data_IF_883658309739
#
_entry.id   IF_883658309739
#
_cell.length_a   1.000
_cell.length_b   1.000
_cell.length_c   1.000
_cell.angle_alpha   90.00
_cell.angle_beta   90.00
_cell.angle_gamma   90.00
#
_symmetry.space_group_name_H-M   'P 1'
#
loop_
_entity.id
_entity.type
_entity.pdbx_description
1 polymer ?
#
# COMPACT_ATOMS: atom_id res chain seq x y z
N UNK A 1 3.47 -6.19 27.21
CA UNK A 1 4.16 -5.60 25.95
C UNK A 1 3.36 -6.53 24.43
N UNK A 2 2.83 -5.51 24.33
CA UNK A 2 2.04 -5.39 23.09
C UNK A 2 2.84 -6.13 21.65
N UNK A 3 2.55 -7.51 21.57
CA UNK A 3 3.14 -8.26 20.28
C UNK A 3 2.52 -7.26 19.14
N UNK A 4 3.37 -6.44 18.54
CA UNK A 4 2.93 -5.57 17.47
C UNK A 4 2.88 -6.13 16.23
N UNK A 5 3.34 -7.44 16.23
CA UNK A 5 3.98 -8.30 15.14
C UNK A 5 3.29 -9.43 15.21
N UNK A 6 2.10 -9.97 14.49
CA UNK A 6 1.71 -11.51 14.70
C UNK A 6 2.55 -12.53 13.62
N UNK A 7 3.28 -13.46 14.17
CA UNK A 7 3.20 -14.72 13.63
C UNK A 7 2.27 -15.26 12.35
N UNK A 8 1.15 -14.79 13.15
CA UNK A 8 -0.26 -15.29 12.27
C UNK A 8 -0.12 -14.37 11.03
N UNK A 9 -0.17 -13.27 10.81
CA UNK A 9 -0.32 -12.46 9.33
C UNK A 9 1.08 -12.75 8.60
N UNK A 10 2.22 -13.69 9.32
CA UNK A 10 2.99 -14.48 8.19
C UNK A 10 2.26 -15.97 7.94
N UNK A 11 2.08 -16.61 8.70
CA UNK A 11 1.55 -17.67 8.62
C UNK A 11 0.18 -17.80 7.31
N UNK A 12 -0.55 -16.54 7.80
CA UNK A 12 -1.63 -16.17 6.73
C UNK A 12 -1.06 -16.06 5.40
N UNK A 13 0.18 -15.22 5.13
CA UNK A 13 0.55 -14.78 4.09
C UNK A 13 0.98 -15.87 3.39
N UNK A 14 1.61 -17.07 3.85
CA UNK A 14 2.58 -18.11 3.84
C UNK A 14 1.56 -19.09 2.95
N UNK A 15 0.55 -19.20 4.05
CA UNK A 15 -0.83 -19.86 3.69
C UNK A 15 -1.38 -19.59 2.30
N UNK A 16 -1.83 -17.99 1.68
CA UNK A 16 -1.94 -17.58 0.97
C UNK A 16 -1.18 -17.70 -0.74
N UNK A 17 0.20 -18.02 -0.04
CA UNK A 17 1.26 -17.90 -0.81
C UNK A 17 1.38 -19.84 -1.80
N UNK A 18 0.80 -20.59 -0.76
CA UNK A 18 0.49 -21.82 -0.78
C UNK A 18 -0.49 -22.39 -1.39
N UNK A 19 -1.63 -21.25 -1.53
CA UNK A 19 -2.85 -22.01 -1.99
C UNK A 19 -3.04 -21.25 -3.45
N UNK A 20 -1.60 -20.01 -3.68
CA UNK A 20 -1.94 -19.54 -5.19
C UNK A 20 -1.91 -20.92 -6.10
N UNK A 21 -2.57 -21.22 -6.64
CA UNK A 21 -2.11 -22.32 -8.04
C UNK A 21 -1.66 -21.52 -9.34
N UNK A 22 -2.04 -20.43 -9.56
CA UNK A 22 -1.15 -19.92 -10.44
C UNK A 22 0.27 -19.67 -10.81
N UNK A 23 1.22 -19.98 -9.44
CA UNK A 23 2.53 -19.74 -9.97
C UNK A 23 3.11 -20.83 -9.23
N UNK A 24 4.60 -21.42 -9.70
CA UNK A 24 5.10 -22.08 -9.55
C UNK A 24 5.78 -22.43 -8.23
N UNK A 25 5.96 -22.87 -7.29
CA UNK A 25 6.17 -22.74 -5.66
C UNK A 25 7.65 -23.33 -5.64
N UNK A 26 8.20 -22.03 -5.49
CA UNK A 26 9.60 -22.81 -5.04
C UNK A 26 9.80 -22.67 -3.29
N UNK A 27 10.45 -23.20 -2.27
CA UNK A 27 10.64 -24.03 -0.90
C UNK A 27 11.27 -22.36 -0.49
N UNK A 28 10.09 -21.19 0.15
CA UNK A 28 10.11 -19.72 1.03
C UNK A 28 10.87 -20.67 2.48
N UNK A 29 10.19 -21.87 2.52
CA UNK A 29 10.74 -22.37 3.93
C UNK A 29 12.54 -22.56 3.48
N UNK A 30 12.90 -22.62 2.59
CA UNK A 30 14.58 -22.24 3.05
C UNK A 30 14.68 -21.06 3.67
N UNK A 31 14.70 -20.33 2.32
CA UNK A 31 14.82 -18.50 3.04
C UNK A 31 14.33 -18.12 3.98
N UNK A 32 13.41 -18.77 4.86
CA UNK A 32 12.63 -18.57 6.11
C UNK A 32 13.60 -18.86 7.12
N UNK A 33 13.90 -20.41 7.19
CA UNK A 33 15.09 -20.62 7.85
C UNK A 33 16.44 -20.12 8.03
N UNK A 34 16.79 -19.58 6.81
CA UNK A 34 18.23 -19.20 6.58
C UNK A 34 18.20 -17.71 7.52
N UNK A 35 16.66 -16.73 7.21
CA UNK A 35 16.85 -15.62 8.23
C UNK A 35 16.44 -15.86 10.01
N UNK A 36 15.75 -16.72 9.88
CA UNK A 36 15.84 -17.61 11.46
C UNK A 36 16.90 -17.74 12.36
N UNK A 37 17.70 -18.89 10.91
CA UNK A 37 19.03 -18.66 11.52
C UNK A 37 20.13 -17.72 11.78
N UNK A 38 19.82 -16.60 11.18
CA UNK A 38 21.01 -15.51 11.31
C UNK A 38 20.34 -14.81 12.54
N UNK A 39 22.03 -13.99 12.89
CA UNK A 39 22.26 -13.06 13.62
C UNK A 39 21.15 -11.80 13.70
N UNK A 40 20.18 -11.75 12.88
CA UNK A 40 19.38 -10.73 13.37
C UNK A 40 18.37 -10.47 14.24
N UNK A 41 18.02 -9.24 15.04
CA UNK A 41 16.80 -9.18 15.61
C UNK A 41 15.33 -9.74 15.25
N UNK A 42 14.61 -10.46 16.41
CA UNK A 42 13.41 -11.13 15.63
C UNK A 42 12.00 -9.77 14.87
N UNK A 43 12.17 -8.69 15.67
CA UNK A 43 12.09 -7.83 14.49
C UNK A 43 12.27 -7.81 13.02
N UNK A 44 13.91 -7.63 12.77
CA UNK A 44 14.21 -7.48 11.23
C UNK A 44 13.97 -8.75 10.80
N UNK A 45 13.80 -9.67 11.29
CA UNK A 45 13.57 -11.17 10.70
C UNK A 45 12.52 -11.63 10.02
N UNK A 46 11.32 -10.70 10.87
CA UNK A 46 9.99 -10.76 10.68
C UNK A 46 9.56 -10.54 9.24
N UNK A 47 10.61 -8.65 9.21
CA UNK A 47 10.34 -8.12 8.12
C UNK A 47 11.20 -8.56 7.01
N UNK A 48 12.27 -9.10 7.08
CA UNK A 48 12.62 -9.64 5.86
C UNK A 48 12.25 -11.08 4.90
N UNK A 49 11.25 -12.19 6.76
CA UNK A 49 10.25 -12.73 5.75
C UNK A 49 9.33 -11.84 5.06
N UNK A 50 9.00 -11.41 5.51
CA UNK A 50 7.58 -10.31 5.29
C UNK A 50 7.67 -10.03 3.73
N UNK A 51 9.12 -9.29 3.30
CA UNK A 51 9.71 -9.05 1.72
C UNK A 51 10.24 -10.12 1.11
N UNK A 52 10.74 -11.22 1.60
CA UNK A 52 11.20 -12.20 0.65
C UNK A 52 9.80 -12.96 -0.16
N UNK A 53 8.85 -13.50 1.21
CA UNK A 53 7.46 -13.51 0.48
C UNK A 53 6.97 -12.95 -0.28
N UNK A 54 7.08 -11.15 -0.25
CA UNK A 54 6.33 -10.22 -1.63
C UNK A 54 7.19 -10.70 -2.71
N UNK A 55 8.01 -11.38 -3.15
CA UNK A 55 9.19 -11.62 -4.06
C UNK A 55 8.83 -13.18 -4.68
N UNK A 56 7.76 -13.73 -4.35
CA UNK A 56 7.32 -14.98 -4.92
C UNK A 56 7.34 -14.50 -6.40
N UNK A 57 6.40 -13.90 -6.76
CA UNK A 57 5.93 -13.92 -7.94
C UNK A 57 7.00 -12.99 -9.12
N UNK A 58 7.82 -12.74 -8.36
CA UNK A 58 9.49 -12.32 -9.16
C UNK A 58 10.07 -13.69 -9.51
N UNK A 59 10.25 -14.60 -8.30
CA UNK A 59 10.92 -15.42 -8.44
C UNK A 59 10.27 -16.52 -9.47
N UNK A 60 9.21 -16.09 -9.50
CA UNK A 60 8.07 -16.92 -10.87
C UNK A 60 8.85 -16.61 -11.80
N UNK A 61 8.63 -15.06 -12.13
CA UNK A 61 9.43 -14.81 -13.88
C UNK A 61 11.05 -14.67 -13.67
N UNK A 62 11.40 -14.86 -12.93
CA UNK A 62 12.99 -14.85 -13.03
C UNK A 62 13.57 -16.44 -11.84
N UNK A 63 13.26 -17.48 -12.33
CA UNK A 63 13.21 -19.24 -11.61
C UNK A 63 15.00 -19.44 -11.77
N UNK A 64 15.80 -18.82 -12.18
CA UNK A 64 17.19 -18.74 -12.15
C UNK A 64 17.59 -18.35 -11.31
N UNK A 65 17.24 -17.05 -10.62
CA UNK A 65 17.81 -15.99 -9.58
C UNK A 65 17.76 -16.89 -7.94
N UNK A 66 19.12 -16.80 -7.50
CA UNK A 66 19.64 -17.41 -6.06
C UNK A 66 20.22 -16.55 -5.08
N UNK A 67 18.97 -16.11 -4.22
CA UNK A 67 19.38 -15.56 -3.00
C UNK A 67 21.20 -15.87 -2.35
N UNK A 68 22.14 -15.05 -2.49
CA UNK A 68 23.33 -14.95 -1.96
C UNK A 68 23.43 -14.39 -0.13
N UNK A 69 22.90 -13.20 -0.54
CA UNK A 69 22.43 -12.20 1.40
C UNK A 69 21.28 -12.35 1.04
N UNK A 70 20.46 -12.43 2.32
CA UNK A 70 18.88 -12.52 2.71
C UNK A 70 18.88 -11.35 4.25
N UNK A 71 19.88 -10.49 4.68
CA UNK A 71 20.15 -10.19 5.79
C UNK A 71 20.63 -8.99 5.78
N UNK A 72 21.16 -8.33 4.69
CA UNK A 72 21.28 -6.65 4.16
C UNK A 72 20.56 -5.92 3.85
N UNK A 73 20.75 -4.67 4.08
CA UNK A 73 19.75 -3.33 4.30
C UNK A 73 19.87 -2.88 2.97
N UNK A 74 21.11 -2.72 2.45
CA UNK A 74 21.47 -1.21 1.19
C UNK A 74 22.05 -2.38 0.00
N UNK A 75 21.32 -2.98 -0.97
CA UNK A 75 19.88 -3.12 -1.26
C UNK A 75 19.42 -3.86 0.10
N UNK A 76 17.96 -4.58 0.10
CA UNK A 76 17.06 -5.32 0.42
C UNK A 76 17.47 -6.94 0.57
N UNK A 77 18.30 -7.08 -0.67
CA UNK A 77 18.85 -8.54 -0.89
C UNK A 77 19.95 -8.85 -1.91
N UNK A 78 20.86 -9.43 -1.40
CA UNK A 78 21.59 -9.81 -3.39
C UNK A 78 21.37 -11.13 -3.95
N UNK A 79 21.22 -11.06 -5.01
CA UNK A 79 21.19 -12.60 -5.38
C UNK A 79 22.16 -12.56 -6.55
N UNK A 80 22.01 -14.06 -6.93
CA UNK A 80 23.01 -14.14 -8.22
C UNK A 80 22.00 -14.43 -9.59
N UNK A 81 22.37 -13.93 -10.73
CA UNK A 81 21.42 -14.56 -11.87
C UNK A 81 22.46 -14.33 -12.97
N UNK A 82 22.90 -15.24 -13.86
CA UNK A 82 23.58 -15.67 -14.59
C UNK A 82 25.43 -15.08 -14.51
N UNK A 83 25.90 -15.56 -13.66
CA UNK A 83 27.24 -15.17 -13.27
C UNK A 83 26.90 -13.55 -12.56
N UNK A 84 26.19 -12.50 -12.53
CA UNK A 84 26.03 -11.38 -12.07
C UNK A 84 26.00 -11.64 -10.72
N UNK A 85 26.08 -10.49 -9.79
CA UNK A 85 25.53 -10.28 -8.53
C UNK A 85 24.57 -9.25 -8.71
N UNK A 86 23.27 -9.15 -8.64
CA UNK A 86 22.60 -8.56 -8.94
C UNK A 86 21.78 -7.96 -7.08
N UNK A 87 21.92 -6.60 -6.80
CA UNK A 87 20.91 -6.15 -5.87
C UNK A 87 19.53 -6.25 -5.83
N UNK A 88 18.53 -6.46 -5.00
CA UNK A 88 17.07 -6.28 -5.14
C UNK A 88 16.61 -5.11 -3.99
N UNK A 89 16.29 -4.36 -4.69
CA UNK A 89 15.69 -2.98 -3.63
C UNK A 89 14.02 -3.42 -3.48
N UNK A 90 13.23 -3.24 -3.02
CA UNK A 90 12.20 -3.75 -2.42
C UNK A 90 11.52 -2.66 -2.07
N UNK A 91 10.05 -2.67 -2.68
CA UNK A 91 9.00 -1.38 -2.29
C UNK A 91 7.42 -1.80 -2.33
N UNK A 92 6.67 -1.43 -1.62
CA UNK A 92 5.23 -1.36 -2.06
C UNK A 92 4.76 0.15 -2.48
N UNK A 93 3.78 -0.35 -3.67
CA UNK A 93 2.87 1.33 -3.76
C UNK A 93 2.19 1.22 -2.95
N UNK A 94 1.48 0.22 -2.25
CA UNK A 94 0.39 0.59 -1.20
C UNK A 94 0.64 -0.03 -0.09
N UNK A 95 0.63 0.90 1.31
CA UNK A 95 0.79 0.24 2.14
C UNK A 95 -0.27 0.01 2.64
N UNK A 96 -0.70 -0.90 3.30
CA UNK A 96 -2.12 -1.51 3.73
C UNK A 96 -2.83 -1.16 4.84
N UNK A 97 -1.56 -0.95 6.05
CA UNK A 97 -1.28 -0.21 7.26
C UNK A 97 -1.78 1.44 7.55
N UNK A 98 -1.48 1.89 5.93
CA UNK A 98 -1.64 3.61 6.16
C UNK A 98 -3.29 4.22 5.06
N UNK A 99 -3.96 2.67 4.79
CA UNK A 99 -5.14 2.76 4.36
C UNK A 99 -5.91 2.99 4.93
N UNK A 100 -5.45 1.70 6.08
CA UNK A 100 -6.42 1.80 7.41
C UNK A 100 -6.51 2.55 8.08
N UNK A 101 -5.04 2.99 8.73
CA UNK A 101 -5.24 4.09 9.57
C UNK A 101 -5.75 5.44 9.23
N UNK A 102 -5.75 5.80 7.59
CA UNK A 102 -6.44 7.02 7.14
C UNK A 102 -7.98 6.81 7.38
N UNK A 103 -8.61 5.26 6.87
CA UNK A 103 -9.93 4.87 6.76
C UNK A 103 -10.35 5.16 8.46
N UNK A 104 -9.48 4.25 9.49
CA UNK A 104 -10.05 4.98 10.49
C UNK A 104 -10.13 6.21 11.58
N UNK A 105 -8.75 6.97 10.74
CA UNK A 105 -9.10 8.58 11.05
C UNK A 105 -10.13 9.18 10.81
N UNK A 106 -10.80 8.88 9.24
CA UNK A 106 -11.99 9.48 8.65
C UNK A 106 -13.10 9.13 9.38
N UNK A 107 -13.08 7.57 9.84
CA UNK A 107 -14.57 7.26 10.33
C UNK A 107 -14.60 7.64 11.87
N UNK A 108 -13.65 8.26 12.81
CA UNK A 108 -13.48 9.12 13.99
C UNK A 108 -13.95 10.85 13.48
N UNK A 109 -13.59 11.23 12.69
CA UNK A 109 -13.97 12.15 11.92
C UNK A 109 -15.38 12.13 11.64
N UNK A 110 -16.05 11.37 10.77
CA UNK A 110 -17.49 10.97 10.60
C UNK A 110 -18.31 10.64 11.96
N UNK A 111 -18.12 10.26 12.94
CA UNK A 111 -18.52 10.09 14.10
C UNK A 111 -19.00 10.99 14.77
N UNK A 112 -17.93 12.23 15.08
CA UNK A 112 -18.01 13.50 15.90
C UNK A 112 -19.05 14.43 14.89
N UNK A 113 -18.99 14.10 13.78
CA UNK A 113 -19.83 15.13 12.88
C UNK A 113 -21.60 14.85 13.10
N UNK A 114 -21.42 13.41 13.17
CA UNK A 114 -22.98 12.57 13.42
C UNK A 114 -23.49 13.21 14.62
N UNK A 115 -22.74 12.87 16.04
CA UNK A 115 -23.22 13.50 17.28
C UNK A 115 -23.07 14.82 17.43
N UNK A 116 -22.39 15.73 16.71
CA UNK A 116 -23.11 16.88 16.81
C UNK A 116 -24.29 17.63 16.23
N UNK A 117 -24.86 16.70 14.88
CA UNK A 117 -25.91 16.65 14.26
C UNK A 117 -27.16 16.25 14.73
N UNK A 118 -26.85 15.02 15.78
CA UNK A 118 -27.70 14.16 16.22
C UNK A 118 -27.82 15.49 17.63
N UNK A 119 -27.03 16.25 18.32
CA UNK A 119 -27.63 16.89 18.72
C UNK A 119 -27.78 18.03 19.05
N UNK A 120 -28.05 18.53 17.51
CA UNK A 120 -28.45 20.27 17.02
C UNK A 120 -29.95 19.69 17.09
N UNK A 121 -30.42 18.62 15.79
CA UNK A 121 -31.51 18.32 15.29
C UNK A 121 -31.88 16.94 14.69
N UNK A 122 -32.25 16.25 15.59
CA UNK A 122 -32.08 14.68 14.95
C UNK A 122 -33.03 13.81 14.01
N UNK A 123 -34.30 14.95 14.41
CA UNK A 123 -35.59 14.49 12.82
C UNK A 123 -35.24 15.23 11.65
N UNK A 124 -34.99 16.10 11.80
CA UNK A 124 -34.08 17.15 10.81
C UNK A 124 -33.10 16.35 10.12
N UNK A 125 -31.61 16.63 10.75
CA UNK A 125 -30.82 15.70 9.90
C UNK A 125 -30.57 13.84 9.71
N UNK A 126 -31.78 13.38 10.21
CA UNK A 126 -31.51 11.97 9.95
C UNK A 126 -31.50 11.55 8.73
N UNK A 127 -30.72 10.26 8.18
CA UNK A 127 -30.45 9.80 6.80
C UNK A 127 -29.02 9.12 6.93
N UNK A 128 -28.75 8.91 5.61
CA UNK A 128 -27.45 8.32 5.52
C UNK A 128 -27.00 9.55 4.58
N UNK A 129 -25.82 10.38 4.66
CA UNK A 129 -24.57 11.16 3.55
C UNK A 129 -23.57 10.49 3.29
N UNK A 130 -23.79 10.75 1.95
CA UNK A 130 -22.86 9.57 1.55
C UNK A 130 -21.72 11.32 0.91
N UNK A 131 -20.94 11.31 1.39
CA UNK A 131 -19.55 12.59 1.02
C UNK A 131 -18.56 12.20 -0.09
N UNK A 132 -18.69 12.72 -0.85
CA UNK A 132 -17.15 12.93 -1.11
C UNK A 132 -15.89 14.18 -1.23
N UNK A 133 -14.80 14.39 -0.93
CA UNK A 133 -14.04 14.91 -1.20
C UNK A 133 -12.91 15.55 -1.63
N UNK A 134 -12.12 16.73 -1.86
CA UNK A 134 -11.26 17.22 -2.49
C UNK A 134 -10.00 16.80 -1.90
N UNK A 135 -9.37 16.28 -2.45
CA UNK A 135 -7.68 16.00 -2.22
C UNK A 135 -7.57 16.05 -0.44
N UNK A 136 -8.14 14.72 -0.18
CA UNK A 136 -7.54 15.26 1.85
C UNK A 136 -6.25 14.25 2.02
N UNK A 137 -5.29 15.08 2.07
CA UNK A 137 -4.06 14.81 2.17
C UNK A 137 -3.68 13.96 3.78
N UNK A 138 -2.95 13.36 3.74
CA UNK A 138 -2.96 12.66 5.61
C UNK A 138 -2.69 13.31 6.63
N UNK A 139 -2.19 14.11 6.43
CA UNK A 139 -1.31 15.27 7.37
C UNK A 139 -3.11 16.13 7.51
N UNK A 140 -3.81 16.68 6.47
CA UNK A 140 -5.21 17.25 6.95
C UNK A 140 -5.65 16.52 7.87
N UNK A 141 -6.07 15.12 8.06
CA UNK A 141 -7.09 14.56 8.61
C UNK A 141 -6.51 14.02 10.30
N UNK A 142 -4.98 14.80 10.09
CA UNK A 142 -4.45 14.86 11.47
C UNK A 142 -4.80 15.90 12.56
N UNK A 143 -4.38 16.81 11.29
CA UNK A 143 -4.43 18.35 12.03
C UNK A 143 -5.67 19.48 11.78
N UNK A 144 -6.14 19.20 11.19
CA UNK A 144 -7.53 20.08 10.70
C UNK A 144 -8.58 19.44 11.20
N UNK A 145 -8.83 18.16 12.20
CA UNK A 145 -9.98 17.25 12.13
C UNK A 145 -11.24 18.48 12.75
N UNK A 146 -11.18 19.67 13.03
CA UNK A 146 -12.49 20.22 13.87
C UNK A 146 -12.93 21.14 12.73
N UNK A 147 -11.58 21.23 11.97
CA UNK A 147 -12.38 22.61 10.35
C UNK A 147 -12.81 21.27 9.62
N UNK A 148 -12.26 19.93 9.38
CA UNK A 148 -13.01 19.42 8.15
C UNK A 148 -14.78 18.87 9.32
N UNK A 149 -14.43 18.42 10.49
CA UNK A 149 -16.29 18.36 10.83
C UNK A 149 -17.04 19.65 10.72
N UNK A 150 -16.42 20.88 10.73
CA UNK A 150 -17.32 22.06 10.61
C UNK A 150 -17.69 22.29 9.40
N UNK A 151 -16.77 21.28 8.21
CA UNK A 151 -17.12 21.94 6.98
C UNK A 151 -18.05 20.82 6.20
N UNK A 152 -18.28 19.08 7.17
CA UNK A 152 -19.02 18.32 6.88
C UNK A 152 -20.31 18.86 7.42
N UNK A 153 -20.27 19.51 8.32
CA UNK A 153 -21.86 19.90 9.49
C UNK A 153 -22.39 20.83 8.54
N UNK A 154 -21.09 22.05 7.82
CA UNK A 154 -21.79 22.78 7.60
C UNK A 154 -22.43 22.37 5.68
N UNK A 155 -22.08 21.61 5.14
CA UNK A 155 -22.40 21.03 3.61
C UNK A 155 -23.96 20.24 4.19
N UNK A 156 -23.90 19.58 5.50
CA UNK A 156 -25.14 18.88 5.33
C UNK A 156 -26.42 19.84 5.83
N UNK A 157 -26.32 20.86 6.51
CA UNK A 157 -27.36 22.05 6.94
C UNK A 157 -27.65 22.36 5.55
N UNK A 158 -26.46 22.63 4.71
CA UNK A 158 -26.82 23.74 3.34
C UNK A 158 -27.47 22.54 2.19
N UNK A 159 -27.43 21.63 2.58
CA UNK A 159 -27.26 20.55 1.84
C UNK A 159 -26.86 20.47 0.11
N UNK A 160 -25.54 21.19 0.52
CA UNK A 160 -24.85 21.26 -0.88
C UNK A 160 -22.55 21.46 -0.53
N UNK A 161 -22.14 21.66 -1.63
CA UNK A 161 -20.60 20.97 -1.30
C UNK A 161 -20.33 22.07 -0.19
N UNK A 162 -19.47 22.39 0.48
CA UNK A 162 -18.73 22.95 1.05
C UNK A 162 -17.36 22.59 1.70
N UNK A 163 -16.23 23.87 1.41
CA UNK A 163 -15.05 23.41 1.87
C UNK A 163 -14.09 22.43 1.57
N UNK A 164 -13.47 21.33 2.38
CA UNK A 164 -13.17 20.23 1.97
C UNK A 164 -14.39 18.88 1.70
N UNK A 165 -15.57 19.00 1.35
CA UNK A 165 -16.36 18.37 1.06
C UNK A 165 -17.28 19.11 -0.51
N UNK A 166 -16.34 18.09 -1.65
CA UNK A 166 -17.00 18.01 -2.77
C UNK A 166 -18.09 17.80 -3.55
N UNK A 167 -18.77 16.74 -3.52
CA UNK A 167 -20.28 16.22 -3.21
C UNK A 167 -21.27 15.60 -2.35
N UNK A 168 -22.27 15.87 -2.20
CA UNK A 168 -23.17 15.19 -1.29
C UNK A 168 -24.09 14.42 -1.53
N UNK A 169 -24.20 13.41 -0.85
CA UNK A 169 -25.96 12.56 -1.55
C UNK A 169 -26.31 12.29 -0.32
N UNK A 170 -27.58 11.98 -0.63
CA UNK A 170 -28.75 11.39 0.86
C UNK A 170 -29.48 10.47 0.80
N UNK A 171 -29.34 9.24 1.47
CA UNK A 171 -30.78 8.32 1.40
C UNK A 171 -31.47 8.52 2.74
N UNK A 172 -32.56 8.03 2.26
CA UNK A 172 -33.81 8.22 3.86
C UNK A 172 -33.17 6.98 4.30
N UNK A 173 -32.77 7.75 5.44
CA UNK A 173 -32.90 6.74 7.09
C UNK A 173 -34.00 7.18 8.23
N UNK A 174 -34.49 6.58 9.11
CA UNK A 174 -35.38 6.72 9.84
C UNK A 174 -34.97 7.31 11.06
N UNK A 175 -34.01 6.45 11.62
CA UNK A 175 -33.55 6.90 13.30
C UNK A 175 -32.68 7.86 13.36
N UNK A 176 -31.24 7.38 12.64
CA UNK A 176 -29.67 7.91 12.74
C UNK A 176 -29.53 9.14 11.60
N UNK A 177 -28.85 9.79 12.20
CA UNK A 177 -27.32 10.27 10.88
C UNK A 177 -26.46 9.52 10.81
N UNK A 178 -26.32 9.12 9.25
CA UNK A 178 -24.84 8.12 9.19
C UNK A 178 -23.77 8.67 8.52
N UNK A 179 -23.18 8.92 8.11
CA UNK A 179 -22.17 9.89 7.60
C UNK A 179 -21.22 8.47 6.93
N UNK A 180 -21.15 8.40 5.75
CA UNK A 180 -20.05 7.69 5.02
C UNK A 180 -19.61 8.50 3.70
N UNK A 181 -18.31 7.59 3.73
CA UNK A 181 -17.41 8.54 2.37
C UNK A 181 -18.56 7.67 1.05
N UNK A 182 -18.77 9.12 -0.16
CA UNK A 182 -19.51 8.62 -1.60
C UNK A 182 -18.31 8.28 -2.07
N UNK A 183 -17.66 6.77 -2.55
CA UNK A 183 -17.55 6.34 -3.02
C UNK A 183 -18.02 6.59 -4.61
N UNK A 184 -17.82 7.59 -4.90
CA UNK A 184 -17.81 7.19 -6.89
C UNK A 184 -16.81 6.49 -7.15
N UNK A 185 -17.05 5.71 -7.12
CA UNK A 185 -15.95 4.08 -7.81
C UNK A 185 -14.30 4.77 -7.88
N UNK A 186 -13.95 5.16 -6.66
CA UNK A 186 -12.58 5.58 -6.36
C UNK A 186 -11.89 5.54 -5.35
N UNK A 187 -12.72 4.35 -4.42
CA UNK A 187 -11.88 3.25 -3.68
C UNK A 187 -10.49 2.50 -4.41
N UNK A 188 -10.86 2.97 -5.84
CA UNK A 188 -9.59 2.72 -6.78
C UNK A 188 -8.89 3.52 -7.24
N UNK A 189 -7.92 4.77 -6.22
CA UNK A 189 -6.92 5.66 -6.81
C UNK A 189 -5.93 4.47 -6.90
N UNK A 190 -6.23 4.58 -8.75
CA UNK A 190 -5.73 2.89 -9.44
C UNK A 190 -4.35 3.25 -9.22
N UNK A 191 -3.30 2.54 -9.41
CA UNK A 191 -1.91 3.14 -9.16
C UNK A 191 -1.39 4.04 -10.35
N UNK A 192 -1.47 4.75 -9.73
CA UNK A 192 -1.11 6.06 -11.43
C UNK A 192 0.21 6.09 -11.22
N UNK A 193 0.88 6.52 -12.53
CA UNK A 193 2.21 6.56 -12.57
C UNK A 193 2.81 8.05 -12.00
N UNK A 194 2.37 8.75 -11.81
CA UNK A 194 3.13 9.75 -10.75
C UNK A 194 3.43 9.08 -9.69
N UNK A 195 2.31 8.18 -8.73
CA UNK A 195 2.73 7.74 -7.50
C UNK A 195 3.73 6.88 -7.78
N UNK A 196 4.43 6.25 -8.77
CA UNK A 196 5.35 5.29 -8.98
C UNK A 196 6.29 5.76 -9.10
N UNK A 197 6.42 7.36 -10.01
CA UNK A 197 7.38 8.34 -10.07
C UNK A 197 7.60 8.39 -9.04
N UNK A 198 7.05 9.10 -8.18
CA UNK A 198 7.50 9.55 -6.62
C UNK A 198 8.14 8.73 -5.91
N UNK A 199 7.93 7.41 -5.72
CA UNK A 199 8.82 6.25 -5.03
C UNK A 199 9.92 5.77 -5.57
N UNK A 200 9.98 5.70 -6.80
CA UNK A 200 11.53 5.12 -8.08
C UNK A 200 12.41 6.76 -7.30
N UNK A 201 11.53 8.05 -7.70
CA UNK A 201 12.69 9.26 -7.21
C UNK A 201 13.05 9.30 -5.84
N UNK A 202 12.38 8.69 -4.83
CA UNK A 202 12.60 8.83 -3.14
C UNK A 202 13.90 8.01 -3.54
N UNK A 203 13.88 6.27 -4.30
CA UNK A 203 14.75 5.25 -4.14
C UNK A 203 16.07 5.76 -4.73
N UNK A 204 15.76 6.55 -5.85
CA UNK A 204 16.91 7.22 -6.41
C UNK A 204 18.31 7.78 -5.49
N UNK A 205 17.41 8.83 -4.70
CA UNK A 205 18.30 9.26 -3.88
C UNK A 205 19.37 8.27 -2.64
N UNK A 206 18.91 7.06 -2.37
CA UNK A 206 19.14 6.43 -1.74
C UNK A 206 20.37 5.38 -2.33
N UNK A 207 20.02 5.28 -3.74
CA UNK A 207 21.01 4.03 -4.76
C UNK A 207 22.52 4.78 -4.33
N UNK A 208 23.09 5.62 -3.97
CA UNK A 208 24.75 6.08 -3.85
C UNK A 208 24.89 5.40 -2.74
N UNK A 209 24.45 4.83 -1.53
CA UNK A 209 25.05 4.02 -0.34
C UNK A 209 24.76 2.82 -0.82
N UNK A 210 24.37 2.38 -1.99
CA UNK A 210 24.37 0.65 -2.29
C UNK A 210 25.89 0.09 -1.91
N UNK A 211 25.63 -1.15 -2.01
CA UNK A 211 26.99 -1.81 -2.40
C UNK A 211 27.42 -1.65 -3.71
N UNK A 212 28.77 -1.52 -3.78
CA UNK A 212 29.66 -1.18 -5.48
C UNK A 212 29.71 -2.51 -5.45
N UNK A 213 29.75 -3.30 -5.09
CA UNK A 213 30.53 -4.20 -5.52
C UNK A 213 29.51 -5.34 -6.51
N UNK A 214 28.03 -5.02 -6.77
CA UNK A 214 27.07 -5.30 -7.47
C UNK A 214 27.10 -4.73 -8.88
N UNK A 215 26.75 -5.99 -9.99
CA UNK A 215 27.29 -5.59 -11.37
C UNK A 215 25.82 -4.96 -11.75
N UNK A 216 24.77 -5.00 -10.97
CA UNK A 216 23.27 -4.44 -11.50
C UNK A 216 22.26 -4.51 -10.33
N UNK A 217 21.61 -3.04 -9.94
CA UNK A 217 20.42 -3.06 -9.26
C UNK A 217 19.59 -2.85 -9.64
N UNK A 218 18.35 -3.85 -9.01
CA UNK A 218 17.14 -4.06 -9.69
C UNK A 218 16.62 -3.13 -8.44
N UNK A 219 15.44 -2.62 -8.92
CA UNK A 219 14.30 -2.07 -8.16
C UNK A 219 12.51 -2.89 -8.43
N UNK A 220 12.60 -3.39 -6.93
CA UNK A 220 10.89 -4.03 -7.39
C UNK A 220 9.85 -3.65 -6.89
N UNK A 221 8.90 -3.03 -7.36
CA UNK A 221 7.88 -2.09 -7.01
C UNK A 221 6.61 -3.35 -6.80
N UNK A 222 6.18 -3.48 -5.42
CA UNK A 222 5.50 -4.79 -5.45
C UNK A 222 3.66 -3.76 -4.92
N UNK A 223 2.92 -4.40 -5.81
CA UNK A 223 1.38 -4.19 -5.54
C UNK A 223 0.76 -5.46 -4.83
N UNK A 224 0.78 -5.69 -3.12
CA UNK A 224 0.24 -6.98 -2.61
C UNK A 224 -1.69 -6.23 -2.68
N UNK A 225 -2.06 -7.14 -3.33
CA UNK A 225 -3.37 -7.41 -3.69
C UNK A 225 -3.98 -8.34 -2.67
N UNK A 226 -3.03 -9.25 -2.09
CA UNK A 226 -3.77 -10.16 -1.68
C UNK A 226 -4.77 -9.98 0.31
N UNK A 227 -4.43 -8.33 0.64
CA UNK A 227 -5.12 -8.38 1.65
C UNK A 227 -6.37 -7.19 1.44
N UNK A 228 -6.43 -7.09 0.18
CA UNK A 228 -7.53 -6.09 -0.42
C UNK A 228 -8.43 -6.54 -1.26
N UNK A 229 -10.00 -6.13 -0.47
CA UNK A 229 -11.16 -6.73 -1.02
C UNK A 229 -11.25 -5.73 -2.82
N UNK A 230 -10.42 -4.92 -2.70
CA UNK A 230 -10.64 -3.77 -3.98
C UNK A 230 -9.37 -4.19 -5.16
N UNK A 231 -8.99 -4.84 -6.44
CA UNK A 231 -9.17 -5.55 -7.46
C UNK A 231 -7.94 -3.65 -8.17
N UNK A 232 -6.80 -4.08 -7.75
CA UNK A 232 -6.14 -2.92 -8.62
C UNK A 232 -5.26 -3.60 -9.92
N UNK A 233 -5.76 -3.79 -10.98
CA UNK A 233 -5.20 -4.23 -12.17
C UNK A 233 -4.71 -3.51 -13.23
N UNK A 234 -4.62 -2.20 -13.34
CA UNK A 234 -4.36 -1.05 -13.88
C UNK A 234 -3.85 0.11 -13.33
N UNK A 235 -2.46 0.22 -14.18
CA UNK A 235 -1.35 1.05 -13.95
C UNK A 235 -1.99 2.66 -14.63
N UNK A 236 -2.87 3.24 -13.98
CA UNK A 236 -3.46 4.78 -14.76
C UNK A 236 -1.97 5.99 -15.11
N UNK A 237 -2.47 6.04 -16.54
CA UNK A 237 -0.82 6.59 -17.56
C UNK A 237 0.27 6.17 -17.63
N UNK A 238 0.17 4.49 -18.38
CA UNK A 238 1.35 3.89 -17.98
C UNK A 238 2.47 4.91 -18.63
N UNK A 239 2.53 5.20 -19.69
CA UNK A 239 2.93 5.81 -20.80
C UNK A 239 4.35 7.05 -20.02
N UNK A 240 3.50 7.51 -19.23
CA UNK A 240 4.21 8.77 -18.12
C UNK A 240 5.78 7.85 -17.57
N UNK A 241 5.54 6.64 -17.56
CA UNK A 241 6.53 5.32 -16.90
C UNK A 241 7.94 5.82 -17.67
N UNK A 242 7.75 5.86 -19.07
CA UNK A 242 8.62 5.35 -20.28
C UNK A 242 9.86 6.84 -19.73
N UNK A 243 9.29 7.68 -19.62
CA UNK A 243 10.16 8.97 -18.91
C UNK A 243 11.45 9.64 -18.09
N UNK A 244 10.73 8.16 -17.26
CA UNK A 244 11.64 8.04 -15.89
C UNK A 244 13.19 7.80 -15.76
N UNK A 245 14.00 8.72 -15.49
CA UNK A 245 15.48 8.43 -15.40
C UNK A 245 16.05 8.00 -13.97
N UNK A 246 16.53 6.95 -13.78
CA UNK A 246 16.81 6.46 -12.54
C UNK A 246 18.15 5.71 -12.55
N UNK A 247 18.85 5.58 -11.93
CA UNK A 247 20.39 4.85 -11.43
C UNK A 247 20.35 3.15 -11.68
N UNK A 248 18.76 3.02 -11.41
CA UNK A 248 18.64 1.60 -10.85
C UNK A 248 18.70 1.10 -12.47
N UNK A 249 19.35 -0.43 -12.72
CA UNK A 249 19.17 -0.84 -13.79
C UNK A 249 18.13 -1.65 -14.58
N UNK A 250 17.51 -2.00 -13.53
CA UNK A 250 16.04 -2.31 -13.74
C UNK A 250 15.12 -1.75 -13.08
N UNK A 251 14.06 -1.96 -13.69
CA UNK A 251 12.87 -1.14 -12.26
C UNK A 251 11.39 -2.35 -13.13
N UNK A 252 11.02 -3.29 -11.89
CA UNK A 252 10.09 -3.88 -12.07
C UNK A 252 8.71 -3.44 -11.17
N UNK A 253 7.32 -3.12 -12.15
CA UNK A 253 6.25 -3.23 -11.41
C UNK A 253 5.45 -4.75 -10.98
N UNK A 254 5.39 -5.20 -9.66
CA UNK A 254 5.29 -6.73 -9.55
C UNK A 254 3.70 -6.76 -8.94
N UNK A 255 2.67 -7.14 -9.82
CA UNK A 255 1.84 -7.51 -9.03
C UNK A 255 1.12 -8.97 -8.73
N UNK A 256 1.10 -9.41 -7.28
CA UNK A 256 1.46 -10.47 -6.60
C UNK A 256 0.18 -11.50 -6.65
N UNK A 257 -1.70 -10.84 -7.22
CA UNK A 257 -2.01 -11.80 -7.31
C UNK A 257 -2.54 -12.38 -8.35
N UNK A 258 -2.01 -11.43 -9.39
CA UNK A 258 -2.45 -11.85 -10.81
C UNK A 258 -1.14 -12.67 -11.17
N UNK A 259 0.13 -12.93 -10.35
CA UNK A 259 1.68 -12.52 -10.78
C UNK A 259 2.29 -11.97 -12.27
N UNK A 260 1.34 -10.63 -12.68
CA UNK A 260 2.44 -9.80 -13.60
C UNK A 260 3.24 -9.14 -13.20
N UNK A 261 4.05 -8.97 -14.26
CA UNK A 261 5.44 -7.83 -13.92
C UNK A 261 5.64 -7.14 -15.02
N UNK A 262 5.19 -6.32 -15.10
CA UNK A 262 5.91 -4.82 -15.62
C UNK A 262 6.67 -4.55 -15.53
N UNK A 263 7.91 -4.76 -17.27
CA UNK A 263 9.03 -4.08 -16.83
C UNK A 263 8.75 -2.20 -17.16
N UNK A 264 9.30 -1.65 -16.45
CA UNK A 264 9.30 0.18 -16.55
C UNK A 264 10.54 0.44 -17.06
N UNK A 265 11.52 0.07 -16.84
CA UNK A 265 13.02 0.29 -16.80
C UNK A 265 13.49 -0.98 -17.49
#
# INVERSE_FOLDING_TARGET
MKKVFSEEDLIKNLSLYYLNRHLKKKPMEKYHREIDDSALHERDKYRKKSEILLLNSFLHHFPEVQFENLTCESPDFIAKLNEKKIGIELTEVINHLETKKIESQLNKIFRQAEILLEKEDTPKYRGVYFLEFRNLAKLDLLEKQAEIVQNIRNCIRKGKAVGCVKKIRKSNHRRNVFITHDFNLGLFDGLCSDKIIEIIEKKNQKHAYYDRSLDECWLVIVSDMNSLASRYTFIQNKENLQKIQSPFDKIFHLENLSGNLTNIK
#
